data_IF_987170119866
#
_entry.id   IF_987170119866
#
_cell.length_a   1.000
_cell.length_b   1.000
_cell.length_c   1.000
_cell.angle_alpha   90.00
_cell.angle_beta   90.00
_cell.angle_gamma   90.00
#
_symmetry.space_group_name_H-M   'P 1'
#
loop_
_entity.id
_entity.type
_entity.pdbx_description
1 polymer ?
#
# COMPACT_ATOMS: atom_id res chain seq x y z
N UNK A 1 62.22 -53.74 14.28
CA UNK A 1 61.86 -52.12 14.46
C UNK A 1 60.28 -52.21 13.67
N UNK A 2 59.32 -51.90 14.58
CA UNK A 2 58.25 -51.86 14.42
C UNK A 2 57.67 -50.22 14.92
N UNK A 3 57.08 -49.83 13.20
CA UNK A 3 56.65 -48.46 13.49
C UNK A 3 54.91 -48.62 14.13
N UNK A 4 54.60 -47.50 15.09
CA UNK A 4 53.80 -47.21 15.44
C UNK A 4 52.58 -46.40 14.31
N UNK A 5 51.56 -46.58 14.02
CA UNK A 5 50.56 -45.72 13.37
C UNK A 5 49.92 -44.82 14.62
N UNK A 6 50.37 -43.49 14.32
CA UNK A 6 49.34 -42.60 15.07
C UNK A 6 48.28 -42.32 14.29
N UNK A 7 46.90 -42.83 15.02
CA UNK A 7 45.41 -42.28 15.18
C UNK A 7 45.23 -41.13 15.82
N UNK A 8 45.08 -39.97 14.46
CA UNK A 8 44.59 -38.60 14.81
C UNK A 8 43.13 -38.63 14.60
N UNK A 9 42.56 -38.75 16.22
CA UNK A 9 40.54 -38.81 16.13
C UNK A 9 40.36 -36.53 16.08
N UNK A 10 40.22 -36.89 14.55
CA UNK A 10 39.28 -35.41 14.53
C UNK A 10 37.99 -35.22 15.42
N UNK A 11 38.07 -34.39 15.98
CA UNK A 11 37.10 -34.21 16.73
C UNK A 11 36.22 -32.87 15.64
N UNK A 12 35.01 -33.23 15.86
CA UNK A 12 34.20 -32.47 14.68
C UNK A 12 33.49 -31.22 15.84
N UNK A 13 33.38 -30.08 14.92
CA UNK A 13 33.05 -28.70 16.08
C UNK A 13 31.60 -28.84 15.87
N UNK A 14 31.27 -29.35 17.27
CA UNK A 14 29.38 -29.10 17.47
C UNK A 14 28.83 -27.52 17.14
N UNK A 15 28.49 -27.13 16.20
CA UNK A 15 27.64 -25.81 15.73
C UNK A 15 26.37 -25.93 16.59
N UNK A 16 26.22 -25.35 17.57
CA UNK A 16 24.93 -24.72 18.62
C UNK A 16 24.37 -23.88 17.72
N UNK A 17 23.57 -23.95 16.86
CA UNK A 17 22.42 -22.65 16.26
C UNK A 17 21.63 -22.50 17.47
N UNK A 18 22.24 -21.49 18.20
CA UNK A 18 21.00 -20.13 18.97
C UNK A 18 20.25 -19.73 18.15
N UNK A 19 18.85 -20.19 18.05
CA UNK A 19 18.13 -20.16 17.51
C UNK A 19 17.35 -18.66 18.53
N UNK A 20 17.98 -17.35 18.08
CA UNK A 20 17.16 -16.35 18.51
C UNK A 20 16.03 -15.79 18.50
N UNK A 21 15.26 -16.83 19.20
CA UNK A 21 13.64 -16.43 19.27
C UNK A 21 13.45 -14.91 19.82
N UNK A 22 13.05 -14.02 18.76
CA UNK A 22 12.53 -12.70 19.04
C UNK A 22 11.56 -12.98 19.70
N UNK A 23 10.67 -12.03 20.52
CA UNK A 23 9.66 -12.25 21.17
C UNK A 23 9.06 -11.66 19.73
N UNK A 24 8.32 -12.34 19.24
CA UNK A 24 7.51 -10.78 17.99
C UNK A 24 6.18 -10.39 19.06
N UNK A 25 6.19 -8.80 18.98
CA UNK A 25 5.26 -8.63 19.61
C UNK A 25 4.04 -8.58 18.68
N UNK A 26 3.16 -9.62 19.27
CA UNK A 26 1.99 -9.78 18.79
C UNK A 26 0.97 -8.14 18.79
N UNK A 27 0.84 -8.12 18.14
CA UNK A 27 0.11 -6.68 17.74
C UNK A 27 -1.07 -7.10 17.91
N UNK A 28 -2.24 -6.85 18.78
CA UNK A 28 -3.28 -7.33 18.60
C UNK A 28 -4.00 -6.50 17.17
N UNK A 29 -4.06 -7.49 16.17
CA UNK A 29 -4.62 -7.35 15.21
C UNK A 29 -6.19 -7.38 15.20
N UNK A 30 -6.80 -6.56 14.64
CA UNK A 30 -8.65 -7.00 14.43
C UNK A 30 -8.68 -8.19 13.41
N UNK A 31 -10.28 -8.15 13.91
CA UNK A 31 -10.39 -9.38 12.61
C UNK A 31 -10.04 -8.45 10.94
N UNK A 32 -9.60 -9.40 10.05
CA UNK A 32 -9.34 -9.41 8.61
C UNK A 32 -10.99 -8.70 7.65
N UNK A 33 -11.28 -8.28 7.03
CA UNK A 33 -12.27 -7.72 6.29
C UNK A 33 -12.22 -7.65 5.37
N UNK A 34 -12.72 -8.65 4.10
CA UNK A 34 -12.96 -8.48 2.88
C UNK A 34 -13.82 -6.99 2.42
N UNK A 35 -13.11 -6.07 1.77
CA UNK A 35 -14.02 -5.50 0.95
C UNK A 35 -14.74 -5.31 0.07
N UNK A 36 -14.60 -6.73 -0.82
CA UNK A 36 -15.04 -6.83 -2.47
C UNK A 36 -16.04 -7.52 -1.49
N UNK A 37 -17.12 -6.97 -0.85
CA UNK A 37 -18.10 -7.69 -0.33
C UNK A 37 -19.60 -6.00 -0.58
N UNK A 38 -20.48 -6.06 -1.01
CA UNK A 38 -21.71 -5.45 -0.86
C UNK A 38 -21.63 -4.89 0.85
N UNK A 39 -21.75 -5.59 1.35
CA UNK A 39 -21.62 -4.54 3.12
C UNK A 39 -20.62 -3.57 2.94
N UNK A 40 -19.52 -4.32 3.04
CA UNK A 40 -17.92 -3.55 3.19
C UNK A 40 -17.78 -2.01 1.92
N UNK A 41 -18.23 -2.70 0.71
CA UNK A 41 -17.70 -1.43 -0.48
C UNK A 41 -19.12 -0.57 -1.04
N UNK A 42 -19.04 0.66 -1.12
CA UNK A 42 -20.50 1.41 -1.94
C UNK A 42 -20.49 1.15 -3.07
N UNK A 43 -21.05 0.01 -3.78
CA UNK A 43 -21.25 -0.53 -5.10
C UNK A 43 -22.09 0.09 -5.61
N UNK A 44 -22.18 0.82 -6.68
CA UNK A 44 -23.03 1.73 -7.65
C UNK A 44 -23.24 1.54 -9.08
N UNK A 45 -23.53 1.67 -9.77
CA UNK A 45 -24.09 1.54 -11.58
C UNK A 45 -22.60 1.87 -12.38
N UNK A 46 -21.40 2.26 -11.41
CA UNK A 46 -19.93 2.65 -12.43
C UNK A 46 -19.21 1.99 -12.05
N UNK A 47 -19.52 0.93 -10.71
CA UNK A 47 -18.54 -0.34 -10.83
C UNK A 47 -19.27 -1.71 -10.22
N UNK A 48 -18.68 -2.67 -11.30
CA UNK A 48 -19.00 -4.16 -11.37
C UNK A 48 -17.89 -4.87 -10.65
N UNK A 49 -18.49 -5.81 -9.65
CA UNK A 49 -18.05 -6.72 -9.02
C UNK A 49 -18.35 -8.23 -9.19
N UNK A 50 -17.79 -9.00 -10.36
CA UNK A 50 -18.16 -10.03 -11.01
C UNK A 50 -16.81 -11.43 -10.56
N UNK A 51 -17.56 -12.37 -10.67
CA UNK A 51 -16.35 -13.49 -9.99
C UNK A 51 -14.73 -12.95 -8.88
N UNK A 52 -15.19 -12.14 -7.98
CA UNK A 52 -14.34 -11.30 -7.32
C UNK A 52 -13.16 -10.57 -7.67
N UNK A 53 -13.42 -9.60 -9.13
CA UNK A 53 -13.43 -8.66 -9.54
C UNK A 53 -13.80 -7.25 -9.63
N UNK A 54 -13.53 -5.97 -8.94
CA UNK A 54 -13.99 -5.20 -9.38
C UNK A 54 -13.38 -4.34 -10.27
N UNK A 55 -14.24 -3.97 -11.07
CA UNK A 55 -13.77 -3.06 -12.09
C UNK A 55 -14.98 -2.09 -12.55
N UNK A 56 -14.94 -0.66 -13.10
CA UNK A 56 -15.21 0.22 -13.85
C UNK A 56 -16.25 -0.17 -14.34
N UNK A 57 -17.70 -0.19 -14.93
CA UNK A 57 -18.48 -0.57 -15.55
C UNK A 57 -18.65 -0.01 -17.13
N UNK A 58 -18.80 1.50 -17.16
CA UNK A 58 -18.78 2.29 -18.26
C UNK A 58 -18.95 4.02 -17.63
N UNK A 59 -18.27 4.86 -18.12
CA UNK A 59 -18.05 6.19 -17.80
C UNK A 59 -19.34 6.50 -17.02
N UNK A 60 -19.34 8.02 -15.93
CA UNK A 60 -17.72 8.68 -16.27
C UNK A 60 -17.50 8.05 -14.80
N UNK A 61 -15.62 8.35 -14.90
CA UNK A 61 -15.12 8.16 -13.66
C UNK A 61 -15.01 8.55 -12.56
N UNK A 62 -14.66 7.87 -11.10
CA UNK A 62 -15.00 8.46 -9.82
C UNK A 62 -14.59 7.39 -9.10
N UNK A 63 -14.67 7.58 -7.68
CA UNK A 63 -14.00 6.95 -6.65
C UNK A 63 -15.46 5.74 -5.79
N UNK A 64 -14.89 4.82 -5.31
CA UNK A 64 -15.70 3.74 -4.99
C UNK A 64 -15.23 3.53 -3.62
N UNK A 65 -15.89 3.72 -2.63
CA UNK A 65 -15.95 4.16 -1.21
C UNK A 65 -15.94 3.24 -0.44
N UNK A 66 -15.37 2.45 0.43
CA UNK A 66 -15.68 1.94 1.89
C UNK A 66 -16.80 2.29 2.59
N UNK A 67 -17.44 1.81 3.05
CA UNK A 67 -18.61 1.64 3.99
C UNK A 67 -17.99 2.53 5.51
N UNK A 68 -17.29 2.22 5.64
CA UNK A 68 -16.69 2.40 6.81
C UNK A 68 -15.69 2.99 6.94
N UNK A 69 -14.82 3.70 8.25
CA UNK A 69 -13.84 4.48 8.29
C UNK A 69 -12.53 3.48 9.12
N UNK A 70 -11.44 3.88 8.32
CA UNK A 70 -10.12 3.47 9.12
C UNK A 70 -9.14 4.03 9.74
N UNK A 71 -8.63 3.72 10.81
CA UNK A 71 -7.47 4.88 11.06
C UNK A 71 -5.77 3.51 11.10
N UNK A 72 -6.11 3.24 11.89
CA UNK A 72 -4.56 2.16 12.36
C UNK A 72 -4.88 1.01 11.56
N UNK A 73 -4.53 0.68 10.44
CA UNK A 73 -4.62 -0.49 9.47
C UNK A 73 -3.43 -1.29 8.79
N UNK A 74 -3.58 -2.10 8.40
CA UNK A 74 -2.71 -3.13 7.36
C UNK A 74 -4.02 -3.36 6.10
N UNK A 75 -3.75 -2.64 4.66
CA UNK A 75 -4.62 -2.98 4.02
C UNK A 75 -3.80 -3.85 2.89
N UNK A 76 -4.07 -4.96 1.99
CA UNK A 76 -3.62 -5.58 1.01
C UNK A 76 -4.79 -5.79 -0.50
N UNK A 77 -4.05 -5.48 -1.55
CA UNK A 77 -4.99 -5.41 -2.63
C UNK A 77 -4.48 -6.19 -3.45
N UNK A 78 -4.66 -6.54 -4.83
CA UNK A 78 -4.24 -6.79 -5.91
C UNK A 78 -5.07 -5.58 -7.18
N UNK A 79 -4.19 -4.93 -7.77
CA UNK A 79 -4.61 -4.70 -8.98
C UNK A 79 -3.70 -4.65 -10.11
N UNK A 80 -4.23 -4.38 -11.51
CA UNK A 80 -4.17 -4.89 -12.65
C UNK A 80 -4.64 -3.42 -13.54
N UNK A 81 -3.54 -3.12 -14.48
CA UNK A 81 -3.63 -1.76 -15.17
C UNK A 81 -4.23 -2.07 -16.70
N UNK A 82 -4.77 -1.35 -17.62
CA UNK A 82 -4.52 -1.49 -19.16
C UNK A 82 -3.45 0.03 -19.62
N UNK A 83 -3.33 -0.41 -20.38
CA UNK A 83 -2.54 0.59 -21.20
C UNK A 83 -2.89 2.27 -20.87
N UNK A 84 -1.59 3.27 -20.48
CA UNK A 84 -1.93 4.38 -20.02
C UNK A 84 -3.21 4.96 -18.74
N UNK A 85 -3.37 3.94 -18.07
CA UNK A 85 -4.51 3.56 -16.87
C UNK A 85 -3.28 4.89 -16.13
N UNK A 86 -4.52 5.47 -15.05
CA UNK A 86 -4.50 6.56 -14.36
C UNK A 86 -5.35 5.66 -13.01
N UNK A 87 -5.06 6.22 -11.93
CA UNK A 87 -5.80 5.21 -10.74
C UNK A 87 -5.48 5.23 -9.21
N UNK A 88 -5.86 5.64 -8.46
CA UNK A 88 -5.64 5.60 -6.99
C UNK A 88 -5.57 4.64 -5.98
N UNK A 89 -5.36 4.20 -4.87
CA UNK A 89 -5.83 4.04 -3.75
C UNK A 89 -6.15 4.80 -2.48
N UNK A 90 -7.25 5.41 -2.42
CA UNK A 90 -7.10 6.35 -0.97
C UNK A 90 -7.49 5.67 0.32
N UNK A 91 -6.84 6.94 0.94
CA UNK A 91 -7.04 5.86 2.80
C UNK A 91 -6.98 7.48 3.76
N UNK A 92 -7.91 6.43 4.39
CA UNK A 92 -7.90 7.92 5.75
C UNK A 92 -8.61 9.22 5.11
N UNK A 93 -9.40 9.03 3.73
CA UNK A 93 -9.94 9.92 3.11
C UNK A 93 -11.52 10.22 3.42
N UNK A 94 -11.49 11.58 3.07
CA UNK A 94 -13.27 12.11 2.85
C UNK A 94 -13.25 11.60 1.92
N UNK A 95 -14.40 11.32 1.25
CA UNK A 95 -15.52 11.19 0.02
C UNK A 95 -15.69 12.31 -0.34
N UNK A 96 -15.81 13.29 0.15
CA UNK A 96 -16.13 14.69 -0.13
C UNK A 96 -15.27 15.70 -1.07
N UNK A 97 -14.09 15.43 -0.37
CA UNK A 97 -12.86 16.02 -0.55
C UNK A 97 -11.66 15.10 -0.87
N UNK A 98 -11.81 14.14 -1.64
CA UNK A 98 -10.76 13.13 -1.54
C UNK A 98 -9.26 13.56 -1.90
N UNK A 99 -8.69 14.42 -2.20
CA UNK A 99 -7.44 14.68 -2.80
C UNK A 99 -7.19 15.65 -1.74
N UNK A 100 -8.17 16.67 -0.93
CA UNK A 100 -7.47 17.33 -0.01
C UNK A 100 -7.53 17.21 1.61
N UNK A 101 -8.58 15.88 1.89
CA UNK A 101 -8.74 15.65 2.78
C UNK A 101 -8.16 13.71 3.32
N UNK A 102 -7.49 13.63 2.47
CA UNK A 102 -6.87 11.83 2.73
C UNK A 102 -5.41 12.16 1.82
N UNK A 103 -4.90 10.42 1.88
CA UNK A 103 -4.05 10.40 1.08
C UNK A 103 -3.96 9.04 -0.23
N UNK A 104 -3.31 9.03 -0.80
CA UNK A 104 -3.19 8.41 -2.00
C UNK A 104 -1.51 7.74 -2.17
N UNK A 105 -2.36 6.06 -2.94
CA UNK A 105 -1.09 5.82 -3.13
C UNK A 105 -1.08 5.48 -4.71
N UNK A 106 -0.74 6.04 -5.32
CA UNK A 106 -0.55 6.17 -6.95
C UNK A 106 -0.89 4.90 -7.65
N UNK A 107 -1.69 4.50 -8.44
CA UNK A 107 -1.74 3.44 -9.42
C UNK A 107 -1.76 3.97 -10.91
N UNK A 108 -0.77 3.48 -11.68
CA UNK A 108 -0.98 4.23 -12.61
C UNK A 108 -0.20 2.98 -13.80
N UNK A 109 -0.38 3.24 -14.93
CA UNK A 109 0.77 3.03 -16.26
C UNK A 109 1.88 2.90 -15.55
N UNK A 110 3.00 1.96 -16.24
CA UNK A 110 4.61 2.32 -15.71
C UNK A 110 5.08 3.26 -16.65
N UNK A 111 5.40 4.00 -16.65
CA UNK A 111 6.59 5.22 -16.99
C UNK A 111 5.41 6.30 -17.71
N UNK A 112 4.31 6.40 -17.58
CA UNK A 112 3.35 7.98 -17.99
C UNK A 112 3.54 8.81 -17.35
N UNK A 113 4.12 9.22 -16.04
CA UNK A 113 4.49 9.85 -14.93
C UNK A 113 5.17 9.84 -14.33
N UNK A 114 6.17 10.76 -14.01
CA UNK A 114 7.65 11.02 -13.16
C UNK A 114 7.19 11.62 -11.70
N UNK A 115 8.45 11.36 -11.51
CA UNK A 115 8.79 11.96 -9.73
C UNK A 115 7.60 11.69 -8.70
N UNK A 116 6.85 12.41 -8.01
CA UNK A 116 5.88 12.00 -6.87
C UNK A 116 4.99 11.75 -7.51
N UNK A 117 4.59 11.26 -8.65
CA UNK A 117 3.33 10.76 -9.50
C UNK A 117 2.92 9.00 -10.29
N UNK A 118 4.55 8.67 -9.71
CA UNK A 118 4.32 7.48 -10.35
C UNK A 118 4.05 6.11 -9.89
N UNK A 119 3.92 5.09 -10.57
CA UNK A 119 3.34 4.09 -9.58
C UNK A 119 3.86 3.56 -8.14
N UNK A 120 2.96 3.75 -7.28
CA UNK A 120 3.31 3.39 -6.02
C UNK A 120 3.93 4.91 -4.84
N UNK A 121 4.05 5.96 -5.46
CA UNK A 121 4.04 7.34 -5.07
C UNK A 121 3.16 7.55 -3.57
N UNK A 122 3.46 7.73 -2.76
CA UNK A 122 2.55 8.58 -1.65
C UNK A 122 2.07 9.82 -2.67
N UNK A 123 1.60 10.12 -3.57
CA UNK A 123 1.27 11.04 -4.48
C UNK A 123 1.56 12.42 -3.99
N UNK A 124 2.24 13.13 -4.85
CA UNK A 124 2.08 14.24 -4.82
C UNK A 124 3.55 14.73 -3.30
N UNK A 125 3.44 13.70 -2.57
CA UNK A 125 4.39 14.00 -1.06
C UNK A 125 5.54 13.40 -1.16
N UNK A 126 5.52 12.16 -1.95
CA UNK A 126 6.78 11.19 -1.81
C UNK A 126 7.05 10.47 -2.95
N UNK A 127 7.89 10.55 -3.37
CA UNK A 127 8.68 9.39 -4.65
C UNK A 127 8.73 7.86 -3.95
N UNK A 128 8.79 6.67 -4.61
CA UNK A 128 8.50 5.82 -4.11
C UNK A 128 10.06 5.59 -4.36
N UNK A 129 10.96 4.60 -3.64
CA UNK A 129 12.54 4.50 -3.42
C UNK A 129 12.89 3.31 -4.86
N UNK A 130 12.09 2.68 -4.94
CA UNK A 130 12.48 1.92 -6.08
C UNK A 130 11.03 1.72 -7.33
N UNK A 131 11.91 1.65 -8.38
CA UNK A 131 10.31 1.06 -9.05
C UNK A 131 10.48 -0.39 -9.25
N UNK A 132 8.54 -0.85 -8.91
CA UNK A 132 7.92 -1.96 -8.22
C UNK A 132 6.69 -2.10 -9.36
N UNK A 133 6.40 -1.21 -9.92
CA UNK A 133 5.15 -1.95 -10.97
C UNK A 133 5.62 -2.96 -12.40
N UNK A 134 4.61 -3.31 -12.25
CA UNK A 134 4.42 -4.49 -13.66
C UNK A 134 4.11 -3.79 -14.75
N UNK A 135 4.19 -4.42 -15.34
CA UNK A 135 3.63 -3.91 -16.82
C UNK A 135 2.39 -4.14 -16.86
N UNK A 136 1.70 -3.10 -17.93
CA UNK A 136 -0.06 -3.17 -17.97
C UNK A 136 -0.36 -4.46 -18.74
N UNK A 137 -1.69 -4.92 -17.98
CA UNK A 137 -2.26 -6.12 -18.06
C UNK A 137 -1.58 -7.37 -16.61
N UNK A 138 -0.70 -7.25 -15.89
CA UNK A 138 -0.42 -8.10 -15.05
C UNK A 138 -0.81 -7.81 -13.99
N UNK A 139 -0.62 -8.67 -13.18
CA UNK A 139 -1.35 -7.95 -11.83
C UNK A 139 -0.59 -7.96 -10.63
N UNK A 140 -0.56 -6.72 -9.89
CA UNK A 140 0.40 -6.16 -8.96
C UNK A 140 -0.22 -6.18 -7.58
N UNK A 141 0.85 -6.56 -6.67
CA UNK A 141 0.35 -6.73 -5.39
C UNK A 141 0.54 -5.46 -4.45
N UNK A 142 -0.17 -5.10 -3.87
CA UNK A 142 0.00 -4.11 -3.01
C UNK A 142 -0.14 -3.92 -1.79
N UNK A 143 0.48 -3.76 -0.50
CA UNK A 143 0.46 -3.45 0.85
C UNK A 143 0.75 -2.27 1.71
N UNK A 144 -0.43 -1.86 1.93
CA UNK A 144 -0.42 -0.28 2.64
C UNK A 144 -0.41 -0.79 4.31
N UNK A 145 0.60 -0.36 5.33
CA UNK A 145 0.45 0.07 6.31
C UNK A 145 0.31 1.08 7.11
N UNK A 146 -0.36 1.62 8.07
CA UNK A 146 -0.65 2.79 8.01
C UNK A 146 -1.23 2.99 10.20
N UNK A 147 0.07 3.29 10.86
CA UNK A 147 0.08 3.46 12.15
C UNK A 147 0.65 4.49 12.75
N UNK A 148 -0.51 4.87 13.89
CA UNK A 148 -0.20 6.56 13.72
C UNK A 148 0.20 7.27 12.40
N UNK A 149 1.43 8.01 12.59
CA UNK A 149 1.77 9.26 11.40
C UNK A 149 2.17 8.10 10.67
N UNK A 150 3.10 6.86 11.01
CA UNK A 150 3.47 5.92 10.11
C UNK A 150 2.90 5.70 9.09
N UNK A 151 3.30 5.65 7.70
CA UNK A 151 3.05 4.75 6.57
C UNK A 151 3.95 4.22 5.82
N UNK A 152 3.49 3.07 5.78
CA UNK A 152 4.00 1.79 4.73
C UNK A 152 3.52 1.66 3.82
N UNK A 153 4.40 1.23 2.46
CA UNK A 153 3.36 0.45 1.50
C UNK A 153 4.95 -0.51 0.81
N UNK A 154 4.30 -1.60 0.63
CA UNK A 154 5.11 -2.57 -0.49
C UNK A 154 4.76 -2.73 -1.42
N UNK A 155 4.92 -2.73 -2.59
CA UNK A 155 4.86 -3.33 -4.16
C UNK A 155 5.18 -4.23 -4.50
N UNK A 156 4.92 -5.48 -4.63
CA UNK A 156 4.98 -6.72 -5.33
C UNK A 156 6.44 -6.81 -4.81
N UNK A 157 6.12 -7.07 -3.44
CA UNK A 157 7.56 -7.56 -2.92
C UNK A 157 8.27 -6.45 -2.06
N UNK A 158 8.18 -5.54 -2.85
CA UNK A 158 9.59 -4.37 -2.47
C UNK A 158 8.56 -3.21 -1.72
N UNK A 159 9.64 -2.91 -0.64
CA UNK A 159 9.17 -1.48 -0.18
C UNK A 159 9.68 -0.27 -1.06
N UNK A 160 8.42 0.61 -1.05
CA UNK A 160 8.73 1.40 -1.96
C UNK A 160 8.31 2.92 -0.99
N UNK A 161 7.52 2.71 -0.14
CA UNK A 161 7.07 4.13 0.90
C UNK A 161 7.48 3.72 2.11
N UNK A 162 8.14 4.27 3.40
CA UNK A 162 8.30 4.34 4.53
C UNK A 162 8.63 5.89 4.96
N UNK A 163 7.37 6.57 5.53
CA UNK A 163 7.78 8.02 6.43
C UNK A 163 7.04 8.03 7.43
N UNK A 164 7.08 8.94 8.03
CA UNK A 164 6.26 9.71 9.26
C UNK A 164 6.09 11.17 8.47
N UNK A 165 4.70 11.09 8.55
CA UNK A 165 3.41 12.26 7.85
C UNK A 165 3.87 13.42 9.18
N UNK A 166 4.03 13.51 10.11
CA UNK A 166 4.48 14.11 11.04
C UNK A 166 5.68 14.84 10.78
N UNK A 167 6.26 14.40 9.52
CA UNK A 167 7.24 15.47 8.82
C UNK A 167 7.14 16.47 7.63
N UNK A 168 5.67 16.46 7.52
CA UNK A 168 5.11 17.37 6.86
C UNK A 168 4.42 18.25 7.60
N UNK A 169 5.36 19.26 7.71
CA UNK A 169 4.68 20.39 8.71
C UNK A 169 4.14 21.48 8.35
N UNK A 170 4.48 21.93 7.02
CA UNK A 170 3.63 23.05 6.23
C UNK A 170 3.27 22.64 5.26
N UNK A 171 1.50 23.28 4.93
CA UNK A 171 1.20 23.36 3.98
C UNK A 171 1.66 23.64 2.44
N UNK A 172 1.15 22.86 1.58
CA UNK A 172 2.00 22.98 0.37
C UNK A 172 3.57 22.65 0.25
N UNK A 173 4.13 22.13 1.03
CA UNK A 173 5.45 21.95 1.23
C UNK A 173 5.79 20.21 1.57
N UNK A 174 6.94 19.75 0.85
CA UNK A 174 7.25 18.59 1.56
C UNK A 174 8.65 19.05 2.14
N UNK A 175 8.66 17.96 3.04
CA UNK A 175 10.05 17.99 3.72
C UNK A 175 11.44 18.29 3.31
N UNK A 176 11.68 17.86 2.03
CA UNK A 176 12.96 18.35 1.20
C UNK A 176 12.64 19.67 0.11
N UNK A 177 11.42 20.83 1.09
CA UNK A 177 11.53 21.89 0.25
C UNK A 177 10.85 21.97 -0.84
N UNK A 178 10.69 21.00 -1.31
CA UNK A 178 10.03 21.10 -2.58
C UNK A 178 8.09 21.42 -2.59
N UNK A 179 7.29 21.67 -3.53
CA UNK A 179 6.12 22.03 -3.20
C UNK A 179 5.42 20.98 -3.09
N UNK A 180 4.10 20.69 -2.64
CA UNK A 180 2.92 20.09 -3.12
C UNK A 180 1.90 20.68 -3.40
N UNK A 181 0.49 19.79 -3.54
CA UNK A 181 -0.61 20.51 -3.68
C UNK A 181 -1.62 20.47 -2.41
N UNK A 182 -1.12 19.79 -1.57
CA UNK A 182 -2.28 19.89 -0.32
C UNK A 182 -1.93 21.40 0.59
N UNK A 183 -3.20 21.87 0.51
CA UNK A 183 -3.57 23.06 1.22
C UNK A 183 -3.29 22.99 2.87
N UNK A 184 -3.42 21.65 3.89
CA UNK A 184 -3.17 21.66 5.00
C UNK A 184 -1.90 21.02 4.71
N UNK A 185 -1.16 20.94 6.15
CA UNK A 185 0.00 20.06 6.39
C UNK A 185 -0.21 18.63 6.58
N UNK A 186 0.48 17.64 6.10
CA UNK A 186 -0.02 16.20 5.95
C UNK A 186 -0.43 16.08 7.38
N UNK A 187 0.62 16.27 8.37
CA UNK A 187 0.51 16.48 9.44
C UNK A 187 -0.70 15.99 10.35
N UNK A 188 -1.14 17.09 9.82
CA UNK A 188 -2.90 17.71 10.38
C UNK A 188 -3.76 17.36 9.25
N UNK A 189 -3.36 16.18 8.89
CA UNK A 189 -4.62 15.66 7.84
C UNK A 189 -5.13 14.70 8.74
N UNK A 190 -7.00 14.10 8.50
CA UNK A 190 -7.39 13.40 9.75
C UNK A 190 -6.62 12.14 9.31
N UNK A 191 -6.28 11.18 10.69
CA UNK A 191 -5.82 10.14 11.02
C UNK A 191 -6.80 8.81 10.80
N UNK A 192 -8.26 9.01 10.52
CA UNK A 192 -9.26 8.17 10.21
C UNK A 192 -10.13 8.85 9.15
N UNK A 193 -10.38 7.72 7.83
CA UNK A 193 -11.15 8.16 6.86
C UNK A 193 -11.88 6.89 6.49
N UNK A 194 -12.15 6.90 4.76
CA UNK A 194 -12.66 6.00 3.90
C UNK A 194 -11.58 5.71 3.33
N UNK A 195 -11.87 4.67 2.96
CA UNK A 195 -10.84 3.77 1.88
C UNK A 195 -11.66 3.93 0.72
N UNK A 196 -10.96 4.29 -0.42
CA UNK A 196 -11.13 4.04 -1.78
C UNK A 196 -10.55 3.88 -2.99
N UNK A 197 -11.04 3.48 -3.99
CA UNK A 197 -10.31 3.13 -5.56
C UNK A 197 -10.81 4.11 -6.44
N UNK A 198 -9.86 3.90 -7.04
CA UNK A 198 -9.95 5.51 -8.70
C UNK A 198 -10.50 4.99 -9.58
N UNK A 199 -11.39 5.54 -10.68
CA UNK A 199 -11.49 4.93 -11.93
C UNK A 199 -10.95 6.59 -12.35
N UNK A 200 -9.99 6.79 -13.78
CA UNK A 200 -10.17 8.18 -14.25
C UNK A 200 -9.78 7.95 -15.95
N UNK A 201 -10.67 7.56 -16.60
CA UNK A 201 -10.90 7.03 -17.83
C UNK A 201 -10.68 5.74 -18.43
N UNK A 202 -9.40 5.32 -17.92
CA UNK A 202 -9.18 4.10 -18.46
C UNK A 202 -9.11 2.54 -17.48
N UNK A 203 -9.42 1.60 -18.03
CA UNK A 203 -9.90 0.27 -17.29
C UNK A 203 -8.36 0.17 -16.05
N UNK A 204 -9.18 -0.37 -15.08
CA UNK A 204 -8.38 -0.80 -13.85
C UNK A 204 -9.32 -2.09 -13.31
N UNK A 205 -8.66 -2.74 -12.91
CA UNK A 205 -8.90 -4.02 -11.86
C UNK A 205 -8.33 -4.17 -10.70
N UNK A 206 -9.15 -4.83 -9.53
CA UNK A 206 -8.73 -4.92 -8.23
C UNK A 206 -10.02 -6.18 -8.00
N UNK A 207 -8.84 -7.18 -7.04
CA UNK A 207 -8.84 -8.52 -6.58
C UNK A 207 -8.21 -8.56 -4.78
N UNK A 208 -9.09 -9.38 -4.38
CA UNK A 208 -8.48 -9.66 -3.43
C UNK A 208 -8.07 -8.70 -2.34
N UNK A 209 -9.04 -7.48 -2.07
CA UNK A 209 -9.23 -6.40 -0.87
C UNK A 209 -9.56 -6.84 0.14
N UNK A 210 -8.29 -6.75 1.37
CA UNK A 210 -8.34 -7.06 2.64
C UNK A 210 -7.90 -6.46 3.69
N UNK A 211 -8.61 -5.75 4.53
CA UNK A 211 -8.01 -4.69 5.45
C UNK A 211 -8.53 -5.21 7.03
N UNK A 212 -7.14 -5.29 7.43
CA UNK A 212 -7.12 -5.57 9.00
C UNK A 212 -6.75 -4.56 10.05
N UNK A 213 -8.01 -3.88 10.59
CA UNK A 213 -7.56 -2.63 11.56
C UNK A 213 -6.36 -3.10 12.67
N UNK A 214 -5.84 -1.84 12.72
CA UNK A 214 -4.66 -2.11 14.16
C UNK A 214 -5.06 -1.54 15.25
N UNK A 215 -4.45 -2.12 16.72
CA UNK A 215 -4.65 -1.26 17.64
C UNK A 215 -3.51 -0.85 18.27
#
# INVERSE_FOLDING_TARGET
MKTQKANFLLAKPLLLLFAFCMPGMLAFAGKQIDLLTPKAIGLNKNWVLEKGILSPSKTPGGIIWSKEKFGDFEITLQYKTSAKANSGLFFRSDPKNAVQGGFEIQIASPGIYGGKHVVGSLYDAKEPAVAAGKPDGEWNTMKVTCKGPSIKVVLNGKPVINVDIDDWKEPRKNPDGSKNKFKTALKDLPKTGHFGLQYHGQLVWFQNIKITPLK
#
